data_IF_247136328124
#
_entry.id   IF_247136328124
#
_cell.length_a   1.000
_cell.length_b   1.000
_cell.length_c   1.000
_cell.angle_alpha   90.00
_cell.angle_beta   90.00
_cell.angle_gamma   90.00
#
_symmetry.space_group_name_H-M   'P 1'
#
loop_
_entity.id
_entity.type
_entity.pdbx_description
1 polymer ?
#
# COMPACT_ATOMS: atom_id res chain seq x y z
N UNK A 1 25.32 27.85 -38.76
CA UNK A 1 25.89 28.28 -37.31
C UNK A 1 25.61 26.37 -36.62
N UNK A 2 26.38 26.38 -36.14
CA UNK A 2 26.74 25.17 -35.25
C UNK A 2 25.90 23.64 -36.06
N UNK A 3 26.66 22.73 -36.53
CA UNK A 3 26.42 21.63 -36.73
C UNK A 3 26.84 20.97 -35.39
N UNK A 4 25.85 20.42 -34.86
CA UNK A 4 26.10 19.82 -33.26
C UNK A 4 26.79 18.11 -33.70
N UNK A 5 27.90 17.86 -33.37
CA UNK A 5 28.68 17.08 -33.44
C UNK A 5 28.54 15.51 -32.75
N UNK A 6 28.59 14.61 -32.59
CA UNK A 6 29.00 13.62 -32.20
C UNK A 6 27.86 12.57 -31.05
N UNK A 7 28.19 11.36 -32.03
CA UNK A 7 28.05 10.06 -30.96
C UNK A 7 28.57 9.12 -31.66
N UNK A 8 29.22 8.54 -32.06
CA UNK A 8 29.29 7.55 -32.46
C UNK A 8 28.91 6.34 -31.77
N UNK A 9 28.22 5.01 -31.73
CA UNK A 9 28.22 4.08 -30.64
C UNK A 9 29.32 3.64 -30.47
N UNK A 10 30.33 3.68 -29.55
CA UNK A 10 31.03 2.75 -29.38
C UNK A 10 30.83 1.16 -29.28
N UNK A 11 31.69 0.72 -30.00
CA UNK A 11 31.65 -1.03 -30.32
C UNK A 11 31.12 -1.12 -28.87
N UNK A 12 30.18 -2.78 -28.66
CA UNK A 12 29.88 -2.99 -27.30
C UNK A 12 30.73 -4.43 -27.48
N UNK A 13 31.02 -4.86 -26.05
CA UNK A 13 31.92 -6.00 -25.68
C UNK A 13 31.42 -6.79 -26.12
N UNK A 14 30.69 -7.29 -26.58
CA UNK A 14 29.66 -8.12 -27.59
C UNK A 14 29.00 -8.20 -28.83
N UNK A 15 28.91 -8.98 -29.62
CA UNK A 15 28.60 -9.10 -30.87
C UNK A 15 27.01 -8.87 -30.89
N UNK A 16 26.77 -7.44 -31.75
CA UNK A 16 25.34 -6.68 -31.96
C UNK A 16 24.66 -7.95 -32.76
N UNK A 17 24.88 -8.34 -34.02
CA UNK A 17 24.82 -8.92 -34.69
C UNK A 17 24.12 -10.54 -34.35
N UNK A 18 24.43 -11.02 -33.21
CA UNK A 18 24.09 -12.27 -32.78
C UNK A 18 23.03 -11.72 -32.04
N UNK A 19 22.73 -10.46 -31.27
CA UNK A 19 21.21 -10.11 -30.32
C UNK A 19 20.45 -9.54 -31.54
N UNK A 20 20.63 -10.18 -33.30
CA UNK A 20 19.38 -9.97 -34.23
C UNK A 20 19.03 -8.75 -34.76
N UNK A 21 20.44 -7.47 -34.07
CA UNK A 21 20.35 -6.24 -35.06
C UNK A 21 21.49 -6.14 -36.40
N UNK A 22 21.18 -6.44 -37.69
CA UNK A 22 21.81 -6.22 -39.02
C UNK A 22 22.61 -4.29 -39.04
N UNK A 23 23.53 -4.75 -39.35
CA UNK A 23 24.39 -3.58 -39.78
C UNK A 23 23.59 -1.93 -40.24
N UNK A 24 23.38 -0.90 -39.80
CA UNK A 24 22.58 -0.20 -40.19
C UNK A 24 21.42 -0.25 -39.79
N UNK A 25 20.85 -1.28 -39.11
CA UNK A 25 19.48 -0.98 -38.78
C UNK A 25 19.29 0.06 -37.43
N UNK A 26 18.10 -0.07 -37.14
CA UNK A 26 17.54 1.43 -36.00
C UNK A 26 17.46 0.89 -34.32
N UNK A 27 19.01 1.18 -33.71
CA UNK A 27 18.68 0.59 -32.36
C UNK A 27 17.22 0.80 -31.92
N UNK A 28 16.54 0.51 -30.70
CA UNK A 28 16.06 1.03 -29.91
C UNK A 28 16.34 3.02 -29.17
N UNK A 29 15.41 3.72 -29.28
CA UNK A 29 15.57 5.14 -29.00
C UNK A 29 15.83 4.73 -27.26
N UNK A 30 17.39 6.18 -27.31
CA UNK A 30 17.96 6.07 -25.98
C UNK A 30 16.91 6.39 -25.02
N UNK A 31 15.95 6.18 -23.95
CA UNK A 31 15.24 6.52 -22.66
C UNK A 31 15.90 7.82 -22.17
N UNK A 32 15.45 9.02 -22.46
CA UNK A 32 16.10 10.64 -21.45
C UNK A 32 15.67 10.46 -20.38
N UNK A 33 14.61 9.86 -19.48
CA UNK A 33 14.08 9.92 -18.64
C UNK A 33 13.39 8.63 -18.27
N UNK A 34 13.41 8.32 -16.74
CA UNK A 34 13.23 7.49 -15.89
C UNK A 34 11.71 7.17 -16.48
N UNK A 35 10.69 6.16 -16.51
CA UNK A 35 9.52 6.00 -16.72
C UNK A 35 8.69 6.33 -15.62
N UNK A 36 7.38 7.26 -15.63
CA UNK A 36 6.95 7.59 -14.30
C UNK A 36 6.75 6.52 -13.13
N UNK A 37 6.45 6.48 -11.89
CA UNK A 37 5.82 5.71 -11.30
C UNK A 37 4.41 5.21 -11.35
N UNK A 38 3.85 5.89 -11.57
CA UNK A 38 2.43 5.51 -12.17
C UNK A 38 2.41 6.00 -14.12
N UNK A 39 2.20 4.69 -14.75
CA UNK A 39 2.19 4.71 -16.24
C UNK A 39 0.24 4.61 -16.13
N UNK A 40 0.14 5.37 -16.76
CA UNK A 40 -0.68 5.82 -17.68
C UNK A 40 -1.63 4.31 -17.75
N UNK A 41 -2.92 3.71 -17.94
CA UNK A 41 -3.57 2.70 -17.77
C UNK A 41 -4.65 2.75 -18.92
N UNK A 42 -4.97 1.78 -19.89
CA UNK A 42 -5.63 1.98 -20.74
C UNK A 42 -7.17 1.95 -20.52
N UNK A 43 -7.95 1.90 -19.28
CA UNK A 43 -9.05 1.10 -18.49
C UNK A 43 -8.88 1.46 -17.28
N UNK A 44 -10.14 1.85 -16.98
CA UNK A 44 -10.77 2.17 -15.32
C UNK A 44 -11.19 1.46 -14.92
N UNK A 45 -11.21 1.56 -13.76
CA UNK A 45 -12.17 -0.03 -12.62
C UNK A 45 -13.47 0.80 -13.03
N UNK A 46 -14.12 -0.51 -13.27
CA UNK A 46 -15.88 -0.33 -12.83
C UNK A 46 -16.19 0.39 -11.94
N UNK A 47 -17.20 1.40 -12.22
CA UNK A 47 -18.15 1.84 -11.21
C UNK A 47 -18.40 1.18 -9.85
N UNK A 48 -18.65 1.73 -9.04
CA UNK A 48 -19.48 1.12 -7.56
C UNK A 48 -21.15 0.85 -8.19
N UNK A 49 -21.10 -0.42 -7.65
CA UNK A 49 -23.12 -0.94 -7.71
C UNK A 49 -23.72 -0.15 -7.26
N UNK A 50 -24.82 0.61 -7.30
CA UNK A 50 -25.89 1.61 -6.55
C UNK A 50 -26.53 1.40 -6.23
N UNK A 51 -27.32 1.51 -5.18
CA UNK A 51 -28.79 0.58 -4.38
C UNK A 51 -29.01 0.05 -2.94
N UNK A 52 -29.99 0.38 -2.54
CA UNK A 52 -30.54 0.64 -1.05
C UNK A 52 -30.09 -1.06 -0.64
N UNK A 53 -29.40 -1.94 -0.78
CA UNK A 53 -29.26 -2.99 -0.31
C UNK A 53 -27.55 -2.58 0.05
N UNK A 54 -26.81 -2.22 -1.42
CA UNK A 54 -25.59 -2.21 -1.15
C UNK A 54 -25.39 -1.06 -0.46
N UNK A 55 -25.87 0.17 -0.18
CA UNK A 55 -26.24 1.03 1.01
C UNK A 55 -26.27 1.34 2.47
N UNK A 56 -27.23 0.14 2.58
CA UNK A 56 -27.58 -0.33 3.88
C UNK A 56 -26.14 -1.35 4.83
N UNK A 57 -25.42 -1.84 3.47
CA UNK A 57 -24.83 -3.25 3.72
C UNK A 57 -23.32 -2.60 4.38
N UNK A 58 -23.04 -1.25 3.27
CA UNK A 58 -22.10 -0.06 3.83
C UNK A 58 -22.61 0.40 5.06
N UNK A 59 -23.16 1.03 5.42
CA UNK A 59 -23.96 1.16 7.09
C UNK A 59 -23.26 0.08 7.87
N UNK A 60 -24.17 -1.01 7.66
CA UNK A 60 -23.87 -1.98 8.86
C UNK A 60 -22.68 -2.07 8.83
N UNK A 61 -21.72 -2.51 7.90
CA UNK A 61 -20.05 -2.62 7.83
C UNK A 61 -19.54 -1.47 8.69
N UNK A 62 -19.65 -0.13 8.86
CA UNK A 62 -19.12 0.81 9.45
C UNK A 62 -19.87 0.53 10.74
N UNK A 63 -21.07 0.84 11.32
CA UNK A 63 -21.55 0.22 12.58
C UNK A 63 -21.12 -1.10 12.79
N UNK A 64 -20.66 -1.80 12.84
CA UNK A 64 -20.20 -3.29 13.29
C UNK A 64 -18.85 -2.91 13.80
N UNK A 65 -17.87 -2.40 12.42
CA UNK A 65 -16.80 -2.33 12.97
C UNK A 65 -16.32 -0.83 14.41
N UNK A 66 -16.83 0.02 14.79
CA UNK A 66 -17.24 0.50 15.93
C UNK A 66 -17.77 -0.31 17.15
N UNK A 67 -18.28 -0.68 16.87
CA UNK A 67 -19.57 -1.73 18.02
C UNK A 67 -18.13 -2.99 18.21
N UNK A 68 -17.17 -3.58 17.48
CA UNK A 68 -16.45 -4.52 17.49
C UNK A 68 -15.29 -3.74 18.08
N UNK A 69 -15.33 -2.44 17.71
CA UNK A 69 -13.32 -1.93 18.64
C UNK A 69 -14.18 -1.33 20.07
N UNK A 70 -15.20 -1.48 20.65
CA UNK A 70 -15.86 -1.14 22.16
C UNK A 70 -16.47 -2.83 22.79
N UNK A 71 -16.30 -3.88 21.75
CA UNK A 71 -16.43 -5.06 22.58
C UNK A 71 -14.99 -5.82 23.36
N UNK A 72 -15.07 -6.16 24.41
CA UNK A 72 -13.92 -6.89 24.71
C UNK A 72 -13.03 -7.76 24.32
N UNK A 73 -13.79 -8.17 22.87
CA UNK A 73 -12.48 -8.64 21.71
C UNK A 73 -11.56 -7.80 21.54
N UNK A 74 -11.84 -6.95 21.81
CA UNK A 74 -10.64 -5.85 21.20
C UNK A 74 -9.36 -5.74 21.87
N UNK A 75 -8.56 -6.59 21.69
CA UNK A 75 -6.93 -6.13 22.34
C UNK A 75 -6.47 -5.29 22.13
N UNK A 76 -6.25 -4.18 23.16
CA UNK A 76 -5.60 -3.20 22.85
C UNK A 76 -3.92 -3.36 23.01
N UNK A 77 -3.12 -2.50 22.13
CA UNK A 77 -1.82 -2.91 22.58
C UNK A 77 -1.13 -2.14 23.50
N UNK A 78 -0.78 -2.97 25.08
CA UNK A 78 -0.38 -2.12 26.43
C UNK A 78 0.73 -0.89 26.07
N UNK A 79 0.52 0.57 26.78
CA UNK A 79 0.36 1.37 26.69
C UNK A 79 2.00 1.23 27.28
N UNK A 80 3.34 1.80 26.79
CA UNK A 80 4.56 1.77 27.32
C UNK A 80 4.34 1.97 28.59
N UNK A 81 5.35 2.14 29.64
CA UNK A 81 5.49 2.34 31.00
C UNK A 81 5.68 4.10 30.95
N UNK A 82 5.15 5.19 30.89
CA UNK A 82 5.32 6.73 31.05
C UNK A 82 6.29 7.04 31.85
N UNK A 83 7.08 7.42 31.85
CA UNK A 83 8.62 7.92 32.34
C UNK A 83 8.03 8.83 33.82
N UNK A 84 6.93 8.94 34.35
CA UNK A 84 6.85 10.24 35.05
C UNK A 84 5.42 9.85 35.96
N UNK A 85 5.27 9.40 36.77
CA UNK A 85 4.41 9.24 37.82
C UNK A 85 3.32 10.75 37.83
N UNK A 86 2.23 10.46 37.50
CA UNK A 86 1.29 12.43 37.98
C UNK A 86 0.26 11.70 38.86
N UNK A 87 -0.34 13.02 39.46
CA UNK A 87 -1.50 12.41 40.07
C UNK A 87 -3.08 11.83 39.48
N UNK A 88 -2.78 12.56 38.60
CA UNK A 88 -3.58 12.86 37.14
C UNK A 88 -4.22 11.34 36.42
N UNK A 89 -2.72 10.24 36.79
CA UNK A 89 -3.38 8.65 36.38
C UNK A 89 -4.76 8.09 37.41
N UNK A 90 -4.77 8.75 38.13
CA UNK A 90 -5.69 8.38 39.37
C UNK A 90 -7.12 8.61 38.44
N UNK A 91 -7.61 9.67 37.89
CA UNK A 91 -8.60 9.68 37.22
C UNK A 91 -8.41 9.46 36.12
N UNK A 92 -7.11 9.09 35.16
CA UNK A 92 -7.92 8.78 33.36
C UNK A 92 -7.45 6.96 33.25
N UNK A 93 -7.56 6.38 34.70
CA UNK A 93 -8.17 5.14 34.58
C UNK A 93 -9.30 4.72 33.45
N UNK A 94 -9.40 4.02 32.29
CA UNK A 94 -10.11 3.75 31.81
C UNK A 94 -10.55 2.33 32.33
N UNK A 95 -11.46 1.77 32.73
CA UNK A 95 -11.95 1.10 33.55
C UNK A 95 -12.96 -0.19 32.32
N UNK A 96 -11.99 -1.09 31.96
CA UNK A 96 -12.41 -2.05 30.81
C UNK A 96 -13.25 -3.33 31.87
N UNK A 97 -14.73 -4.14 31.00
CA UNK A 97 -14.50 -5.29 31.61
C UNK A 97 -14.33 -6.58 31.01
N UNK A 98 -12.82 -7.02 32.19
CA UNK A 98 -12.24 -8.45 31.51
C UNK A 98 -13.12 -9.68 30.96
N UNK A 99 -13.04 -10.21 29.93
CA UNK A 99 -14.25 -11.23 29.44
C UNK A 99 -12.74 -12.54 30.26
N UNK A 100 -13.68 -13.24 30.92
CA UNK A 100 -12.93 -14.82 31.12
C UNK A 100 -13.43 -15.58 30.26
N UNK A 101 -12.41 -16.22 29.83
CA UNK A 101 -12.61 -17.15 28.64
C UNK A 101 -13.09 -18.93 29.33
N UNK A 102 -13.69 -19.29 28.61
CA UNK A 102 -14.01 -20.95 29.43
C UNK A 102 -12.53 -22.09 29.03
N UNK A 103 -11.56 -22.34 29.73
CA UNK A 103 -10.62 -23.04 29.48
C UNK A 103 -11.25 -24.09 29.72
N UNK A 104 -12.06 -24.87 29.84
CA UNK A 104 -12.63 -26.24 29.18
C UNK A 104 -13.03 -26.61 28.07
N UNK A 105 -12.41 -25.61 26.96
CA UNK A 105 -12.92 -25.72 25.83
C UNK A 105 -11.47 -25.87 24.96
N UNK A 106 -10.35 -25.32 25.62
CA UNK A 106 -9.63 -25.88 24.95
C UNK A 106 -8.06 -26.77 24.78
N UNK A 107 -9.03 -27.51 23.69
CA UNK A 107 -8.15 -29.22 23.87
C UNK A 107 -7.20 -28.34 22.79
#
# INVERSE_FOLDING_TARGET
MAKNKGHGCAAYTFNIEVVRFGRGEKLPDVAMKPPTLFPDTDYKPVPLKTGNSEDNMLALKQELRDAMKRMPYHIEIPEEKQGIETYSKRYMKVYKEERIPDWRNQK
#
